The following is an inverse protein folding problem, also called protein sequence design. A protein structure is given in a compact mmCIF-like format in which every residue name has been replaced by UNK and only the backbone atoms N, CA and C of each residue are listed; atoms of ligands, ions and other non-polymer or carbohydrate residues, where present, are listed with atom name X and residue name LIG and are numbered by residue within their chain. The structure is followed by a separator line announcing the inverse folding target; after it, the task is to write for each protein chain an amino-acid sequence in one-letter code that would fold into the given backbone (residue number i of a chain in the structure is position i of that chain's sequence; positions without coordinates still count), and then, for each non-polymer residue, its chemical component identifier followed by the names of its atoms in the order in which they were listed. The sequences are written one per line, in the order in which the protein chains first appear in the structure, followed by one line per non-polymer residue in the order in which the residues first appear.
data_IF_858854914112
#
_entry.id   IF_858854914112
#
_cell.length_a   1.000
_cell.length_b   1.000
_cell.length_c   1.000
_cell.angle_alpha   90.00
_cell.angle_beta   90.00
_cell.angle_gamma   90.00
#
_symmetry.space_group_name_H-M   'P 1'
#
loop_
_entity.id
_entity.type
_entity.pdbx_description
1 polymer ?
#
# COMPACT_ATOMS: atom_id res chain seq x y z
N UNK A 1 5.23 12.91 -0.79
CA UNK A 1 5.36 11.59 -2.14
C UNK A 1 5.78 12.58 -3.28
N UNK A 2 4.81 13.40 -3.99
CA UNK A 2 4.44 13.99 -5.12
C UNK A 2 5.95 14.66 -5.63
N UNK A 3 6.76 14.85 -4.96
CA UNK A 3 8.11 15.36 -5.10
C UNK A 3 9.62 14.15 -5.47
N UNK A 4 8.93 13.17 -4.75
CA UNK A 4 9.65 12.08 -4.69
C UNK A 4 9.17 11.70 -6.14
N UNK A 5 8.23 11.37 -6.85
CA UNK A 5 7.78 10.61 -7.63
C UNK A 5 8.21 11.47 -9.44
N UNK A 6 8.39 12.60 -9.04
CA UNK A 6 8.56 13.85 -10.14
C UNK A 6 10.28 13.40 -10.78
N UNK A 7 11.30 13.27 -10.38
CA UNK A 7 12.47 13.23 -10.79
C UNK A 7 12.90 11.26 -11.59
N UNK A 8 11.79 10.57 -11.13
CA UNK A 8 11.83 9.49 -11.72
C UNK A 8 10.82 9.11 -12.38
N UNK A 9 10.17 9.85 -12.97
CA UNK A 9 8.88 9.80 -13.83
C UNK A 9 7.91 8.81 -13.85
N UNK A 10 7.52 8.75 -12.52
CA UNK A 10 6.53 7.88 -11.98
C UNK A 10 5.14 8.96 -11.85
N UNK A 11 3.82 8.61 -13.17
CA UNK A 11 2.86 9.35 -12.91
C UNK A 11 2.01 9.51 -11.78
N UNK A 12 2.47 9.41 -10.66
CA UNK A 12 1.45 9.43 -9.18
C UNK A 12 1.67 11.17 -8.47
N UNK A 13 0.50 11.42 -7.85
CA UNK A 13 0.21 12.71 -6.84
C UNK A 13 0.96 11.75 -5.31
N UNK A 14 1.29 12.43 -4.55
CA UNK A 14 1.64 12.48 -3.39
C UNK A 14 0.61 11.93 -2.63
N UNK A 15 0.34 10.94 -1.75
CA UNK A 15 -0.46 10.81 -0.69
C UNK A 15 0.12 9.92 0.18
N UNK A 16 -0.50 10.31 1.77
CA UNK A 16 0.40 9.49 3.00
C UNK A 16 -1.45 9.22 4.11
N UNK A 17 -1.02 7.77 4.37
CA UNK A 17 -2.37 7.69 4.98
C UNK A 17 -1.47 7.16 6.87
N UNK A 18 -1.98 7.46 7.23
CA UNK A 18 -1.34 6.99 8.60
C UNK A 18 -2.77 6.48 9.72
N UNK A 19 -1.87 5.64 11.11
CA UNK A 19 -2.76 5.08 11.90
C UNK A 19 -2.38 5.51 13.12
N UNK A 20 -2.68 6.28 14.37
CA UNK A 20 -2.18 6.50 15.66
C UNK A 20 -2.27 5.57 16.65
N UNK A 21 -1.52 4.22 15.93
CA UNK A 21 -1.64 3.02 17.12
C UNK A 21 -0.16 2.69 17.47
N UNK A 22 -0.39 2.03 18.36
CA UNK A 22 1.76 1.18 18.56
C UNK A 22 1.24 -0.49 18.22
N UNK A 23 1.79 -1.01 16.93
CA UNK A 23 1.34 -2.38 16.78
C UNK A 23 1.50 -3.37 17.75
N UNK A 24 2.91 -2.77 18.50
CA UNK A 24 3.08 -3.93 19.54
C UNK A 24 1.56 -4.39 20.68
N UNK A 25 1.21 -2.84 20.72
CA UNK A 25 -0.02 -3.17 21.96
C UNK A 25 -1.24 -4.17 21.29
N UNK A 26 -1.36 -4.62 20.03
CA UNK A 26 -2.55 -5.53 19.65
C UNK A 26 -1.71 -6.36 19.13
N UNK A 27 -3.09 -7.06 18.95
CA UNK A 27 -2.96 -9.13 18.60
C UNK A 27 -3.02 -8.85 17.12
N UNK A 28 -2.63 -10.10 16.26
CA UNK A 28 -2.87 -9.59 14.83
C UNK A 28 -4.31 -9.79 14.30
N UNK A 29 -5.14 -10.33 15.10
CA UNK A 29 -6.81 -9.81 14.48
C UNK A 29 -7.08 -8.63 15.25
N UNK A 30 -6.60 -8.46 16.18
CA UNK A 30 -7.29 -7.10 16.60
C UNK A 30 -6.60 -6.42 15.55
N UNK A 31 -5.66 -6.08 14.64
CA UNK A 31 -4.51 -5.45 13.83
C UNK A 31 -5.29 -5.43 12.17
N UNK A 32 -5.94 -6.31 12.05
CA UNK A 32 -7.07 -6.69 10.82
C UNK A 32 -7.86 -6.28 11.37
N UNK A 33 -9.00 -6.30 12.20
CA UNK A 33 -10.02 -5.43 12.59
C UNK A 33 -10.08 -4.59 12.30
N UNK A 34 -8.42 -3.61 12.83
CA UNK A 34 -8.00 -1.90 12.39
C UNK A 34 -7.96 -1.54 11.09
N UNK A 35 -6.96 -2.51 10.64
CA UNK A 35 -6.49 -2.59 9.09
C UNK A 35 -8.16 -2.30 8.05
N UNK A 36 -8.57 -3.59 8.23
CA UNK A 36 -10.02 -3.92 7.75
C UNK A 36 -11.03 -2.56 7.76
N UNK A 37 -11.15 -1.70 8.75
CA UNK A 37 -12.14 -0.79 9.17
C UNK A 37 -11.68 0.55 8.99
N UNK A 38 -10.38 0.58 8.69
CA UNK A 38 -9.79 1.60 8.47
C UNK A 38 -10.42 1.53 6.72
N UNK A 39 -9.88 0.13 6.12
CA UNK A 39 -10.42 0.83 4.40
C UNK A 39 -11.61 0.58 4.52
N UNK A 40 -12.26 -0.02 5.30
CA UNK A 40 -14.10 0.55 4.48
C UNK A 40 -14.50 2.44 4.80
N UNK A 41 -13.59 3.03 5.79
CA UNK A 41 -13.76 4.22 5.93
C UNK A 41 -13.12 5.00 4.17
N UNK A 42 -12.00 4.69 4.30
CA UNK A 42 -11.52 5.20 2.97
C UNK A 42 -11.81 4.90 2.16
N UNK A 43 -12.86 3.92 1.73
CA UNK A 43 -13.51 3.34 0.22
C UNK A 43 -14.99 4.14 0.59
N UNK A 44 -15.48 4.27 2.07
CA UNK A 44 -16.68 4.88 2.17
C UNK A 44 -16.39 6.79 1.42
N UNK A 45 -15.28 7.16 1.47
CA UNK A 45 -14.82 8.49 0.97
C UNK A 45 -14.14 8.70 -0.23
N UNK A 46 -14.36 7.50 -1.24
CA UNK A 46 -13.42 7.23 -2.16
C UNK A 46 -11.89 7.63 -2.10
N UNK A 47 -11.42 7.46 -0.84
CA UNK A 47 -10.02 7.69 -0.50
C UNK A 47 -9.36 6.19 -1.23
N UNK A 48 -9.51 5.82 -1.34
CA UNK A 48 -9.14 4.30 -2.18
C UNK A 48 -9.24 3.25 -3.26
N UNK A 49 -8.83 3.40 -4.53
CA UNK A 49 -9.08 2.92 -5.73
C UNK A 49 -8.14 2.90 -6.39
N UNK A 50 -7.75 2.36 -7.69
CA UNK A 50 -6.52 2.30 -8.65
C UNK A 50 -6.53 3.57 -8.98
N UNK A 51 -7.65 4.22 -9.33
CA UNK A 51 -7.85 5.75 -10.27
C UNK A 51 -7.64 7.01 -9.20
N UNK A 52 -7.25 6.75 -8.17
CA UNK A 52 -8.26 7.85 -6.96
C UNK A 52 -6.47 8.05 -5.88
N UNK A 53 -6.50 6.76 -5.01
CA UNK A 53 -5.42 6.42 -4.51
C UNK A 53 -4.98 5.26 -4.29
N UNK A 54 -3.37 4.92 -4.02
CA UNK A 54 -3.39 3.45 -4.20
C UNK A 54 -2.09 3.50 -3.03
N UNK A 55 -2.40 2.32 -1.77
CA UNK A 55 -1.98 2.52 -0.60
C UNK A 55 -0.50 1.70 -0.83
N UNK A 56 0.22 2.27 -0.25
CA UNK A 56 1.69 1.29 -0.19
C UNK A 56 1.68 1.06 1.19
N UNK A 57 2.77 -0.30 1.67
CA UNK A 57 3.59 -0.50 3.27
C UNK A 57 4.41 0.71 3.46
N UNK A 58 4.51 1.16 4.76
CA UNK A 58 5.52 1.43 5.63
C UNK A 58 5.52 1.22 6.80
N UNK A 59 6.92 2.36 7.57
CA UNK A 59 6.65 1.75 8.90
C UNK A 59 5.51 1.43 10.05
N UNK A 60 5.31 0.19 10.54
CA UNK A 60 4.20 -0.10 10.98
C UNK A 60 3.36 -1.40 10.00
N UNK A 61 3.05 -1.01 8.70
CA UNK A 61 2.42 -1.83 8.04
C UNK A 61 3.00 -2.44 6.83
N UNK A 62 3.04 -3.78 6.86
CA UNK A 62 3.64 -4.67 5.82
C UNK A 62 3.28 -5.25 4.88
N UNK A 63 3.36 -6.42 4.21
CA UNK A 63 2.71 -7.16 3.20
C UNK A 63 0.91 -7.74 3.59
N UNK A 64 0.77 -8.12 4.88
CA UNK A 64 0.08 -8.76 5.63
C UNK A 64 -1.08 -7.58 5.38
N UNK A 65 -1.02 -6.38 6.37
CA UNK A 65 -2.41 -5.26 5.99
C UNK A 65 -2.22 -4.72 4.88
N UNK A 66 -1.21 -4.80 4.11
CA UNK A 66 -2.06 -4.27 2.56
C UNK A 66 -2.52 -5.86 1.66
N UNK A 67 -2.46 -7.51 2.15
CA UNK A 67 -3.40 -7.86 2.01
C UNK A 67 -4.36 -8.25 2.65
N UNK A 68 -5.27 -7.89 3.69
CA UNK A 68 -6.26 -7.45 4.19
C UNK A 68 -7.21 -5.80 3.51
N UNK A 69 -6.00 -4.74 3.48
CA UNK A 69 -6.65 -3.45 2.72
C UNK A 69 -7.31 -3.95 1.43
N UNK A 70 -6.55 -5.03 0.48
CA UNK A 70 -7.10 -5.59 -0.29
C UNK A 70 -8.51 -6.57 -0.55
N UNK A 71 -8.40 -7.17 0.59
CA UNK A 71 -9.67 -8.54 0.83
C UNK A 71 -10.81 -7.86 1.09
N UNK A 72 -10.79 -6.31 1.61
CA UNK A 72 -11.69 -5.65 2.51
C UNK A 72 -12.42 -4.67 1.59
N UNK A 73 -11.41 -3.81 0.46
CA UNK A 73 -11.97 -2.95 -0.95
C UNK A 73 -12.34 -4.07 -1.54
N UNK A 74 -12.13 -5.79 -1.98
CA UNK A 74 -12.94 -6.51 -2.40
C UNK A 74 -13.79 -6.85 -2.08
N UNK A 75 -14.33 -6.93 -0.61
CA UNK A 75 -15.73 -7.59 -0.51
C UNK A 75 -16.86 -5.86 -0.40
N UNK A 76 -16.27 -5.27 -0.41
CA UNK A 76 -16.77 -3.61 -0.24
C UNK A 76 -17.60 -3.80 -2.02
N UNK A 77 -16.55 -4.12 -3.02
CA UNK A 77 -17.16 -3.60 -4.29
C UNK A 77 -16.83 -5.09 -5.49
N UNK A 78 -17.78 -5.95 -5.03
CA UNK A 78 -17.62 -7.19 -5.72
C UNK A 78 -17.88 -7.06 -7.33
N UNK A 79 -18.27 -6.31 -7.73
CA UNK A 79 -18.57 -6.60 -9.13
C UNK A 79 -17.00 -5.79 -9.81
N UNK A 80 -15.83 -5.36 -8.79
CA UNK A 80 -15.31 -4.55 -9.71
C UNK A 80 -13.27 -4.88 -9.19
N UNK A 81 -13.46 -6.28 -9.97
CA UNK A 81 -12.29 -7.68 -9.67
C UNK A 81 -11.00 -6.78 -9.86
N UNK A 82 -10.86 -5.90 -11.38
CA UNK A 82 -9.60 -5.29 -11.50
C UNK A 82 -9.27 -4.23 -10.47
N UNK A 83 -10.27 -3.01 -10.35
CA UNK A 83 -10.09 -2.21 -9.32
C UNK A 83 -9.83 -2.86 -7.95
N UNK A 84 -9.94 -4.00 -7.69
CA UNK A 84 -9.98 -4.63 -6.30
C UNK A 84 -8.15 -5.15 -6.13
N UNK A 85 -7.77 -5.59 -7.28
CA UNK A 85 -6.82 -6.20 -7.25
C UNK A 85 -5.33 -5.05 -6.95
N UNK A 86 -5.53 -3.63 -7.99
CA UNK A 86 -4.43 -2.77 -7.83
C UNK A 86 -5.10 -1.35 -7.11
N UNK A 87 -5.96 -1.93 -5.93
CA UNK A 87 -6.20 -0.66 -5.45
C UNK A 87 -5.10 -0.30 -3.68
N UNK A 88 -4.07 -1.58 -3.91
CA UNK A 88 -3.16 -0.90 -3.33
C UNK A 88 -1.64 -1.41 -3.80
N UNK A 89 -0.81 -1.63 -3.00
CA UNK A 89 0.47 -1.76 -3.58
C UNK A 89 0.85 -3.05 -2.66
N UNK A 90 2.46 -3.55 -2.76
CA UNK A 90 3.05 -3.89 -1.94
C UNK A 90 2.76 -5.64 -1.10
N UNK A 91 1.81 -5.92 -2.03
CA UNK A 91 0.85 -7.15 -1.28
C UNK A 91 1.57 -8.32 -1.34
N UNK A 92 1.37 -9.18 -0.74
CA UNK A 92 2.23 -10.64 -1.26
C UNK A 92 1.69 -10.88 -2.73
N UNK A 93 3.28 -11.83 -2.70
CA UNK A 93 2.99 -12.26 -4.27
C UNK A 93 1.89 -13.17 -4.53
N UNK A 94 1.38 -13.85 -4.19
CA UNK A 94 0.36 -14.83 -4.17
C UNK A 94 -1.16 -14.19 -4.44
N UNK A 95 -1.33 -12.49 -3.97
CA UNK A 95 -1.85 -11.83 -4.06
C UNK A 95 -1.92 -11.04 -5.61
N UNK A 96 -0.82 -10.80 -5.81
CA UNK A 96 -0.66 -10.26 -7.44
C UNK A 96 0.10 -8.96 -7.10
N UNK A 97 1.46 -8.90 -6.32
CA UNK A 97 2.20 -7.82 -6.14
C UNK A 97 3.17 -8.05 -7.68
N UNK A 98 3.27 -6.93 -8.23
CA UNK A 98 4.17 -7.14 -9.17
C UNK A 98 6.04 -8.07 -8.94
N UNK A 99 6.21 -9.04 -9.94
CA UNK A 99 7.63 -9.30 -9.93
C UNK A 99 8.97 -8.52 -9.22
N UNK A 100 8.62 -7.20 -10.10
CA UNK A 100 10.05 -6.11 -10.17
C UNK A 100 9.44 -5.25 -9.12
N UNK A 101 8.66 -5.83 -8.11
CA UNK A 101 9.00 -4.89 -6.78
C UNK A 101 10.27 -4.83 -6.00
N UNK A 102 10.86 -3.67 -5.93
CA UNK A 102 12.18 -3.66 -5.17
C UNK A 102 12.21 -2.99 -3.83
N UNK A 103 12.26 -3.62 -2.90
CA UNK A 103 12.71 -2.17 -1.78
C UNK A 103 13.37 -1.47 -1.74
N UNK A 104 12.95 -0.30 -0.97
CA UNK A 104 13.77 0.51 -0.71
C UNK A 104 15.05 1.13 -0.39
N UNK A 105 15.52 -0.14 0.23
CA UNK A 105 17.04 -0.11 0.50
C UNK A 105 17.98 -1.00 -0.49
N UNK A 106 17.30 -1.78 -1.52
CA UNK A 106 18.31 -1.72 -3.00
C UNK A 106 18.10 -0.73 -3.79
N UNK A 107 17.04 -0.03 -3.90
CA UNK A 107 16.79 1.26 -4.95
C UNK A 107 18.03 2.40 -4.22
N UNK A 108 18.35 2.15 -2.67
CA UNK A 108 19.49 2.90 -2.37
C UNK A 108 20.89 2.63 -2.63
N UNK A 109 21.19 1.30 -2.62
CA UNK A 109 21.99 0.57 -3.44
C UNK A 109 22.47 1.15 -4.75
N UNK A 110 21.65 0.80 -5.77
CA UNK A 110 21.29 0.86 -6.96
C UNK A 110 22.07 2.31 -7.01
N UNK A 111 21.44 3.55 -6.28
CA UNK A 111 21.68 4.98 -6.61
C UNK A 111 23.01 4.84 -6.31
N UNK A 112 23.68 4.52 -4.74
CA UNK A 112 24.95 4.70 -4.45
C UNK A 112 25.92 3.99 -5.70
N UNK A 113 25.65 3.06 -6.43
CA UNK A 113 26.78 2.30 -7.08
C UNK A 113 26.70 3.37 -8.52
N UNK A 114 25.17 4.13 -8.78
CA UNK A 114 25.34 4.82 -10.08
C UNK A 114 26.15 6.19 -9.81
N UNK A 115 26.56 6.48 -8.60
CA UNK A 115 26.79 7.73 -8.53
C UNK A 115 28.57 7.42 -7.91
N UNK A 116 29.09 6.49 -7.60
CA UNK A 116 30.47 5.82 -7.73
C UNK A 116 30.42 5.31 -6.34
N UNK A 117 29.74 5.78 -5.26
CA UNK A 117 29.91 5.35 -3.92
C UNK A 117 29.38 3.82 -3.55
#
# INVERSE_FOLDING_TARGET
MTLKCSPVDVPFGGSKGALKIDPSEWSPQELERITRRFTQELNKRGLICFGVNVPAPDIGAGEREMAWMMDEFRRANPTDAVNARACVTGKPLSKGRAAAYVASSRQVADAYEAIGI
#
